data_IF_865227457471
#
_entry.id   IF_865227457471
#
_cell.length_a   1.000
_cell.length_b   1.000
_cell.length_c   1.000
_cell.angle_alpha   90.00
_cell.angle_beta   90.00
_cell.angle_gamma   90.00
#
_symmetry.space_group_name_H-M   'P 1'
#
loop_
_entity.id
_entity.type
_entity.pdbx_description
1 polymer ?
#
# COMPACT_ATOMS: atom_id res chain seq x y z
N UNK A 1 -35.59 5.18 -7.03
CA UNK A 1 -35.20 4.56 -8.35
C UNK A 1 -35.44 5.96 -8.99
N UNK A 2 -36.23 7.01 -8.68
CA UNK A 2 -36.25 9.05 -9.22
C UNK A 2 -35.00 9.38 -9.23
N UNK A 3 -34.55 8.84 -8.07
CA UNK A 3 -33.21 10.11 -7.32
C UNK A 3 -31.74 10.07 -8.05
N UNK A 4 -31.93 8.52 -8.66
CA UNK A 4 -30.30 8.04 -9.02
C UNK A 4 -30.61 8.09 -10.48
N UNK A 5 -31.53 8.28 -10.98
CA UNK A 5 -31.76 8.54 -12.75
C UNK A 5 -31.15 10.48 -13.00
N UNK A 6 -31.81 10.78 -11.37
CA UNK A 6 -31.47 12.28 -11.46
C UNK A 6 -29.85 12.46 -11.00
N UNK A 7 -29.14 11.89 -10.50
CA UNK A 7 -27.82 11.77 -9.64
C UNK A 7 -27.06 11.18 -11.38
N UNK A 8 -27.23 10.16 -11.73
CA UNK A 8 -26.96 9.97 -13.38
C UNK A 8 -26.70 11.33 -14.54
N UNK A 9 -27.71 11.66 -14.64
CA UNK A 9 -27.87 12.52 -15.52
C UNK A 9 -27.14 13.64 -15.12
N UNK A 10 -26.76 14.24 -13.71
CA UNK A 10 -26.03 15.38 -13.49
C UNK A 10 -24.89 15.08 -13.27
N UNK A 11 -24.00 13.71 -13.11
CA UNK A 11 -22.85 13.01 -13.46
C UNK A 11 -22.44 13.38 -15.30
N UNK A 12 -23.28 13.07 -16.02
CA UNK A 12 -23.13 12.65 -17.35
C UNK A 12 -23.23 14.35 -18.12
N UNK A 13 -23.94 15.01 -17.74
CA UNK A 13 -23.92 16.25 -18.13
C UNK A 13 -22.76 17.27 -17.54
N UNK A 14 -22.54 17.10 -16.16
CA UNK A 14 -21.23 17.73 -15.63
C UNK A 14 -20.06 17.02 -16.77
N UNK A 15 -19.41 15.60 -16.57
CA UNK A 15 -18.46 14.99 -17.74
C UNK A 15 -18.95 15.77 -19.14
N UNK A 16 -19.86 16.09 -19.84
CA UNK A 16 -19.97 16.43 -21.38
C UNK A 16 -19.41 17.94 -21.25
N UNK A 17 -20.13 18.83 -19.95
CA UNK A 17 -19.59 20.21 -19.79
C UNK A 17 -18.01 20.51 -20.07
N UNK A 18 -17.56 19.51 -18.72
CA UNK A 18 -15.89 19.50 -18.63
C UNK A 18 -15.21 19.61 -20.12
N UNK A 19 -15.65 18.41 -20.92
CA UNK A 19 -14.95 18.03 -21.65
C UNK A 19 -15.34 19.32 -22.96
N UNK A 20 -16.54 20.15 -23.12
CA UNK A 20 -16.47 21.32 -23.81
C UNK A 20 -15.75 22.35 -23.74
N UNK A 21 -15.63 22.62 -22.08
CA UNK A 21 -14.71 23.43 -21.07
C UNK A 21 -13.23 23.19 -21.62
N UNK A 22 -12.79 22.14 -22.11
CA UNK A 22 -11.37 21.50 -22.38
C UNK A 22 -10.99 21.78 -24.10
N UNK A 23 -11.91 21.63 -24.53
CA UNK A 23 -12.17 21.86 -25.88
C UNK A 23 -12.01 23.42 -26.94
N UNK A 24 -12.70 24.21 -25.92
CA UNK A 24 -13.16 25.59 -25.75
C UNK A 24 -11.95 27.04 -24.95
N UNK A 25 -11.25 26.06 -24.59
CA UNK A 25 -10.47 26.60 -23.55
C UNK A 25 -11.23 27.94 -22.57
N UNK A 26 -12.03 27.69 -22.14
CA UNK A 26 -13.23 28.56 -21.41
C UNK A 26 -12.54 28.29 -19.75
N UNK A 27 -12.37 29.16 -19.07
CA UNK A 27 -11.99 29.29 -17.62
C UNK A 27 -13.26 28.46 -16.98
N UNK A 28 -12.91 27.66 -16.38
CA UNK A 28 -13.76 26.66 -14.74
C UNK A 28 -14.89 27.13 -14.83
N UNK A 29 -15.83 25.74 -14.38
CA UNK A 29 -16.79 25.44 -14.00
C UNK A 29 -16.60 25.40 -12.97
N UNK A 30 -17.67 26.60 -12.00
CA UNK A 30 -17.91 27.06 -10.95
C UNK A 30 -17.69 25.89 -9.70
N UNK A 31 -17.11 26.62 -8.44
CA UNK A 31 -16.64 25.82 -7.42
C UNK A 31 -17.82 24.92 -6.78
N UNK A 32 -19.26 25.66 -7.29
CA UNK A 32 -20.40 25.22 -6.70
C UNK A 32 -20.83 23.85 -7.69
N UNK A 33 -21.19 23.70 -8.79
CA UNK A 33 -21.25 22.70 -9.63
C UNK A 33 -20.18 21.55 -9.43
N UNK A 34 -18.62 21.83 -9.14
CA UNK A 34 -17.80 20.91 -8.86
C UNK A 34 -18.72 20.14 -7.61
N UNK A 35 -19.18 20.91 -6.22
CA UNK A 35 -19.07 20.17 -5.08
C UNK A 35 -20.49 19.42 -5.90
N UNK A 36 -21.11 20.06 -6.38
CA UNK A 36 -22.48 18.89 -6.79
C UNK A 36 -22.02 18.25 -7.58
N UNK A 37 -21.27 17.75 -8.56
CA UNK A 37 -20.88 16.65 -9.35
C UNK A 37 -20.19 15.67 -8.25
N UNK A 38 -19.53 16.20 -7.75
CA UNK A 38 -18.75 15.14 -6.08
C UNK A 38 -19.84 14.49 -5.50
N UNK A 39 -20.65 15.41 -4.88
CA UNK A 39 -21.80 14.59 -4.33
C UNK A 39 -22.94 13.88 -4.88
N UNK A 40 -23.01 14.07 -6.37
CA UNK A 40 -23.46 12.94 -7.05
C UNK A 40 -23.32 11.69 -7.83
N UNK A 41 -21.55 11.75 -7.53
CA UNK A 41 -21.17 10.73 -7.89
C UNK A 41 -20.90 10.09 -6.92
N UNK A 42 -20.84 10.67 -5.58
CA UNK A 42 -20.76 9.57 -4.54
C UNK A 42 -21.89 9.08 -3.88
N UNK A 43 -23.11 9.54 -4.35
CA UNK A 43 -24.07 9.20 -4.04
C UNK A 43 -24.24 8.11 -5.50
N UNK A 44 -23.64 8.09 -6.38
CA UNK A 44 -23.66 6.87 -7.60
C UNK A 44 -23.23 5.46 -6.52
N UNK A 45 -21.71 6.10 -6.02
CA UNK A 45 -21.01 4.89 -5.97
C UNK A 45 -21.82 4.06 -4.68
N UNK A 46 -22.87 4.79 -3.96
CA UNK A 46 -23.56 3.76 -2.79
C UNK A 46 -24.96 3.26 -3.55
N UNK A 47 -24.94 3.31 -4.68
CA UNK A 47 -26.12 2.46 -5.47
C UNK A 47 -25.31 0.97 -5.93
N UNK A 48 -25.44 0.05 -4.38
CA UNK A 48 -25.74 -1.24 -4.70
C UNK A 48 -26.66 -1.78 -5.17
N UNK A 49 -26.40 -2.37 -6.63
CA UNK A 49 -27.48 -2.59 -7.37
C UNK A 49 -27.61 -4.47 -7.57
N UNK A 50 -26.39 -4.69 -7.10
CA UNK A 50 -26.64 -6.25 -6.26
C UNK A 50 -25.45 -6.72 -5.52
N UNK A 51 -25.35 -7.68 -4.89
CA UNK A 51 -24.16 -8.30 -3.58
C UNK A 51 -23.34 -8.86 -4.80
N UNK A 52 -23.85 -10.03 -6.24
CA UNK A 52 -22.91 -10.27 -6.77
C UNK A 52 -21.74 -9.52 -7.56
N UNK A 53 -22.55 -8.21 -8.06
CA UNK A 53 -21.60 -7.65 -8.55
C UNK A 53 -20.36 -6.64 -7.40
N UNK A 54 -20.56 -6.78 -6.64
CA UNK A 54 -20.06 -6.05 -5.04
C UNK A 54 -18.92 -7.13 -4.81
N UNK A 55 -19.73 -8.52 -5.10
CA UNK A 55 -18.16 -9.27 -4.93
C UNK A 55 -17.70 -9.93 -5.78
N UNK A 56 -18.00 -9.44 -7.34
CA UNK A 56 -16.77 -9.17 -7.64
C UNK A 56 -15.61 -8.02 -8.39
N UNK A 57 -16.55 -6.87 -7.33
CA UNK A 57 -15.47 -5.53 -7.49
C UNK A 57 -14.39 -5.91 -6.22
N UNK A 58 -14.61 -6.23 -5.37
CA UNK A 58 -14.22 -6.91 -4.34
C UNK A 58 -13.45 -8.18 -3.97
N UNK A 59 -13.32 -8.96 -5.06
CA UNK A 59 -12.33 -10.55 -5.54
C UNK A 59 -11.42 -9.44 -6.08
N UNK A 60 -9.84 -9.68 -5.43
CA UNK A 60 -8.92 -9.86 -6.14
C UNK A 60 -8.76 -10.29 -7.30
N UNK A 61 -8.03 -9.61 -8.05
CA UNK A 61 -7.56 -10.16 -9.57
C UNK A 61 -6.58 -11.02 -9.35
N UNK A 62 -6.13 -11.49 -10.61
CA UNK A 62 -5.25 -12.41 -10.35
C UNK A 62 -4.37 -12.35 -9.45
N UNK A 63 -3.94 -13.30 -8.48
CA UNK A 63 -3.49 -13.60 -7.35
C UNK A 63 -2.02 -13.03 -7.75
N UNK A 64 -1.66 -11.99 -7.35
CA UNK A 64 -0.24 -11.33 -7.56
C UNK A 64 1.01 -12.06 -6.68
N UNK A 65 1.83 -12.17 -7.65
CA UNK A 65 3.25 -12.86 -6.97
C UNK A 65 3.80 -11.59 -6.23
N UNK A 66 4.45 -12.51 -4.58
CA UNK A 66 4.42 -11.50 -4.20
C UNK A 66 3.80 -10.37 -3.25
N UNK A 67 4.73 -9.49 -1.85
CA UNK A 67 4.00 -8.92 -1.14
C UNK A 67 3.26 -8.31 -1.97
N UNK A 68 1.96 -7.42 -0.81
CA UNK A 68 1.30 -6.63 -1.26
C UNK A 68 1.87 -5.19 -1.13
N UNK A 69 2.88 -4.28 -2.01
CA UNK A 69 2.89 -2.87 -1.60
C UNK A 69 1.58 -2.17 -1.13
N UNK A 70 1.78 -1.15 -0.23
CA UNK A 70 0.77 0.39 0.11
C UNK A 70 1.23 1.27 0.69
N UNK A 71 0.66 2.82 0.50
CA UNK A 71 1.14 3.82 1.33
C UNK A 71 1.10 3.39 2.99
N UNK A 72 1.69 5.04 3.42
CA UNK A 72 2.24 4.20 4.70
C UNK A 72 0.49 4.22 5.73
N UNK A 73 -0.15 5.54 5.45
CA UNK A 73 -1.06 5.34 6.16
C UNK A 73 -2.18 4.37 5.54
N UNK A 74 -2.63 3.57 4.76
CA UNK A 74 -3.12 2.23 4.17
C UNK A 74 -2.70 1.09 4.93
N UNK A 75 -1.44 1.28 5.14
CA UNK A 75 -0.46 0.26 6.20
C UNK A 75 -0.84 0.55 7.40
N UNK A 76 -0.87 1.28 8.08
CA UNK A 76 -1.30 2.04 9.36
C UNK A 76 -2.60 1.49 9.99
N UNK A 77 -3.75 1.42 8.50
CA UNK A 77 -5.27 0.80 8.84
C UNK A 77 -5.46 -0.55 9.13
N UNK A 78 -4.73 -1.09 7.82
CA UNK A 78 -4.36 -2.52 7.65
C UNK A 78 -3.81 -3.24 9.06
N UNK A 79 -2.60 -2.38 9.51
CA UNK A 79 -2.06 -2.93 10.95
C UNK A 79 -3.14 -2.96 11.87
N UNK A 80 -3.66 -1.71 12.03
CA UNK A 80 -4.66 -1.85 13.13
C UNK A 80 -5.95 -2.98 13.09
N UNK A 81 -6.46 -3.19 12.09
CA UNK A 81 -7.20 -3.89 11.56
C UNK A 81 -6.21 -5.47 11.89
N UNK A 82 -5.42 -5.62 11.44
CA UNK A 82 -4.95 -7.26 11.92
C UNK A 82 -4.57 -7.33 12.84
N UNK A 83 -4.21 -6.14 13.94
CA UNK A 83 -4.34 -6.31 15.39
C UNK A 83 -5.03 -6.86 16.19
N UNK A 84 -6.62 -5.86 16.02
CA UNK A 84 -7.63 -6.72 16.34
C UNK A 84 -7.86 -8.07 16.05
N UNK A 85 -7.28 -8.67 14.50
CA UNK A 85 -7.96 -10.02 14.01
C UNK A 85 -6.76 -11.37 15.07
N UNK A 86 -5.70 -10.66 14.81
CA UNK A 86 -5.05 -11.89 15.68
C UNK A 86 -5.11 -11.80 17.01
N UNK A 87 -5.45 -10.63 18.13
CA UNK A 87 -5.96 -10.67 18.94
C UNK A 87 -7.11 -11.33 19.58
N UNK A 88 -7.76 -11.53 18.32
CA UNK A 88 -8.97 -12.55 18.70
C UNK A 88 -8.78 -14.13 18.35
N UNK A 89 -7.90 -14.04 17.95
CA UNK A 89 -7.67 -15.70 17.05
C UNK A 89 -6.27 -15.78 17.63
N UNK A 90 -5.81 -15.30 18.62
CA UNK A 90 -4.58 -15.88 18.96
C UNK A 90 -3.45 -16.52 18.30
N UNK A 91 -3.63 -15.32 16.73
CA UNK A 91 -2.63 -15.97 15.82
C UNK A 91 -0.98 -15.16 16.02
N UNK A 92 0.01 -15.65 16.08
CA UNK A 92 1.38 -14.50 15.96
C UNK A 92 1.70 -14.04 14.38
N UNK A 93 1.47 -12.98 14.82
CA UNK A 93 2.41 -12.16 13.48
C UNK A 93 3.67 -10.98 13.70
N UNK A 94 4.56 -10.47 12.96
CA UNK A 94 5.96 -10.16 13.09
C UNK A 94 5.79 -8.99 12.01
N UNK A 95 6.38 -8.11 12.75
CA UNK A 95 6.69 -6.53 12.25
C UNK A 95 8.29 -6.44 12.09
N UNK A 96 8.66 -6.47 10.97
CA UNK A 96 10.23 -6.02 10.36
C UNK A 96 10.53 -4.89 9.68
N UNK A 97 11.47 -3.97 10.70
CA UNK A 97 11.88 -3.03 9.75
C UNK A 97 13.34 -3.00 9.04
N UNK A 98 13.42 -2.80 8.50
CA UNK A 98 14.21 -2.73 6.83
C UNK A 98 15.33 -1.66 7.29
N UNK A 99 16.15 -1.07 7.28
CA UNK A 99 16.81 0.21 6.98
C UNK A 99 18.00 -0.14 5.95
N UNK A 100 18.36 0.84 5.01
CA UNK A 100 19.40 0.83 4.37
C UNK A 100 20.39 1.97 5.10
N UNK A 101 21.77 1.35 5.45
CA UNK A 101 23.12 2.32 6.02
C UNK A 101 23.93 2.26 5.40
N UNK A 102 25.03 3.45 5.23
CA UNK A 102 25.65 3.70 5.14
C UNK A 102 26.99 2.82 6.03
N UNK A 103 27.86 2.09 4.93
CA UNK A 103 28.86 1.51 5.83
C UNK A 103 30.14 2.29 6.73
N UNK A 104 30.63 2.73 7.80
CA UNK A 104 31.32 3.18 8.51
C UNK A 104 30.71 5.23 8.70
N UNK A 105 29.38 4.87 8.34
CA UNK A 105 28.76 6.06 8.93
C UNK A 105 28.99 6.90 7.94
N UNK A 106 29.23 6.59 6.71
CA UNK A 106 29.22 7.35 5.34
C UNK A 106 27.52 7.95 5.15
N UNK A 107 27.56 9.50 5.27
CA UNK A 107 26.33 9.98 5.02
C UNK A 107 25.73 9.97 3.42
N UNK A 108 25.02 8.82 2.99
CA UNK A 108 23.65 8.19 2.20
C UNK A 108 23.46 9.31 1.15
N UNK A 109 23.98 10.64 1.41
CA UNK A 109 23.48 11.84 0.58
C UNK A 109 23.69 11.87 -1.06
N UNK A 110 24.89 10.74 -1.76
CA UNK A 110 24.07 10.95 -3.00
C UNK A 110 22.94 10.50 -3.49
N UNK A 111 22.01 11.01 -3.97
CA UNK A 111 20.82 10.67 -4.02
C UNK A 111 20.63 9.43 -4.94
N UNK A 112 21.44 9.41 -6.10
CA UNK A 112 21.58 7.91 -6.74
C UNK A 112 21.75 6.73 -6.35
N UNK A 113 22.31 6.59 -5.63
CA UNK A 113 22.99 5.15 -4.47
C UNK A 113 22.35 4.97 -3.77
N UNK A 114 21.00 5.54 -3.29
CA UNK A 114 20.24 5.47 -2.42
C UNK A 114 18.83 5.25 -2.99
N UNK A 115 18.56 5.48 -3.90
CA UNK A 115 17.47 5.48 -5.14
C UNK A 115 17.51 3.69 -6.05
N UNK A 116 18.82 3.76 -6.11
CA UNK A 116 19.34 2.32 -6.96
C UNK A 116 19.44 1.34 -5.42
N UNK A 117 20.15 1.47 -4.54
CA UNK A 117 19.17 0.61 -2.71
C UNK A 117 18.35 0.30 -2.96
N UNK A 118 17.19 0.99 -2.42
CA UNK A 118 16.19 1.17 -2.09
C UNK A 118 15.02 0.14 -3.46
N UNK A 119 15.17 0.55 -4.64
CA UNK A 119 14.73 -0.57 -5.78
C UNK A 119 15.24 -1.76 -5.32
N UNK A 120 16.41 -2.17 -5.44
CA UNK A 120 17.06 -3.14 -5.13
C UNK A 120 16.26 -3.67 -3.99
N UNK A 121 16.55 -3.41 -2.75
CA UNK A 121 15.76 -3.72 -1.68
C UNK A 121 13.88 -4.15 -1.73
N UNK A 122 13.18 -2.76 -2.49
CA UNK A 122 11.53 -3.91 -2.74
C UNK A 122 11.53 -4.48 -3.50
N UNK A 123 12.58 -5.12 -4.88
CA UNK A 123 12.93 -6.07 -5.47
C UNK A 123 12.92 -7.24 -4.53
N UNK A 124 13.91 -6.85 -3.62
CA UNK A 124 13.98 -8.39 -2.89
C UNK A 124 12.67 -8.43 -1.97
N UNK A 125 11.99 -7.36 -1.02
CA UNK A 125 10.96 -8.37 -0.28
C UNK A 125 10.09 -8.48 -1.55
N UNK A 126 9.21 -8.13 -2.81
CA UNK A 126 8.73 -8.34 -3.56
C UNK A 126 8.70 -10.30 -3.91
N UNK A 127 10.12 -10.61 -4.27
CA UNK A 127 10.13 -11.52 -4.93
C UNK A 127 10.65 -12.54 -3.52
N UNK A 128 10.31 -12.07 -2.04
CA UNK A 128 10.58 -13.47 -1.28
C UNK A 128 9.81 -13.30 -0.42
N UNK A 129 8.99 -12.66 0.20
CA UNK A 129 7.91 -12.82 1.39
C UNK A 129 6.31 -13.07 0.47
N UNK A 130 5.60 -13.45 1.37
CA UNK A 130 3.86 -13.89 0.51
C UNK A 130 3.06 -13.03 -0.16
N UNK A 131 2.16 -12.93 -0.61
CA UNK A 131 1.25 -12.57 -1.32
C UNK A 131 -0.15 -11.98 0.25
N UNK A 132 -0.08 -12.68 1.11
CA UNK A 132 -0.77 -12.25 2.12
C UNK A 132 0.08 -11.34 2.88
N UNK A 133 1.40 -10.91 3.02
CA UNK A 133 2.19 -10.27 3.68
C UNK A 133 1.95 -8.73 2.67
N UNK A 134 2.75 -8.06 4.03
CA UNK A 134 2.28 -6.16 3.55
C UNK A 134 3.65 -5.65 3.92
N UNK A 135 3.73 -4.36 2.51
CA UNK A 135 4.88 -3.39 2.53
C UNK A 135 4.64 -2.51 2.62
N UNK A 136 5.22 -1.20 3.08
CA UNK A 136 5.33 -0.48 2.66
C UNK A 136 6.94 0.77 2.81
N UNK A 137 6.86 1.87 2.44
CA UNK A 137 7.92 2.75 2.49
C UNK A 137 7.95 3.54 3.91
N UNK A 138 8.77 3.68 4.53
CA UNK A 138 8.69 4.58 5.72
C UNK A 138 9.18 5.32 5.89
N UNK A 139 10.45 5.59 5.33
CA UNK A 139 11.33 6.51 5.31
C UNK A 139 11.85 7.14 3.69
N UNK A 140 12.97 7.41 3.72
CA UNK A 140 14.10 7.94 2.99
C UNK A 140 14.70 6.76 2.48
N UNK A 141 15.33 5.47 3.32
CA UNK A 141 16.05 4.56 3.52
C UNK A 141 15.24 3.21 4.30
N UNK A 142 13.56 3.59 4.81
CA UNK A 142 13.36 2.56 5.37
C UNK A 142 12.12 2.12 4.79
N UNK A 143 11.74 0.96 4.99
CA UNK A 143 10.41 -0.16 4.74
C UNK A 143 10.04 -0.61 6.07
N UNK A 144 8.89 -0.70 6.54
CA UNK A 144 8.23 -1.77 7.05
C UNK A 144 7.05 -2.96 6.88
N UNK A 145 7.22 -4.27 6.97
CA UNK A 145 7.30 -5.40 6.88
C UNK A 145 6.09 -5.79 7.43
N UNK A 146 4.56 -6.64 7.18
CA UNK A 146 4.13 -6.94 8.16
C UNK A 146 4.03 -8.01 7.67
N UNK A 147 4.70 -9.69 8.27
CA UNK A 147 4.59 -10.98 8.08
C UNK A 147 3.80 -11.62 8.87
N UNK A 148 2.31 -11.89 8.24
CA UNK A 148 1.19 -12.04 8.71
C UNK A 148 0.86 -13.64 9.00
N UNK A 149 0.43 -13.88 10.01
CA UNK A 149 0.17 -15.48 10.66
C UNK A 149 1.71 -16.37 10.45
N UNK A 150 2.85 -15.54 11.18
CA UNK A 150 3.72 -15.60 10.87
C UNK A 150 4.89 -15.59 12.21
N UNK A 151 5.18 -17.08 13.31
CA UNK A 151 5.57 -16.85 14.56
C UNK A 151 7.27 -16.73 14.41
N UNK A 152 8.18 -16.30 15.58
CA UNK A 152 9.21 -15.85 15.40
C UNK A 152 10.21 -16.85 14.35
N UNK A 153 10.05 -17.87 14.46
CA UNK A 153 11.31 -18.79 13.25
C UNK A 153 10.96 -18.46 11.78
N UNK A 154 9.38 -17.90 11.48
CA UNK A 154 9.08 -17.66 9.67
C UNK A 154 9.45 -16.33 9.85
N UNK A 155 9.31 -15.60 10.92
CA UNK A 155 10.08 -14.03 10.70
C UNK A 155 11.67 -14.61 10.31
N UNK A 156 12.33 -14.71 11.75
CA UNK A 156 13.71 -15.07 11.24
C UNK A 156 13.87 -15.23 9.58
N UNK A 157 13.39 -16.41 9.12
CA UNK A 157 13.50 -17.10 7.94
C UNK A 157 13.34 -16.29 6.92
N UNK A 158 12.43 -15.28 7.11
CA UNK A 158 11.92 -14.53 6.47
C UNK A 158 12.76 -12.95 6.35
N UNK A 159 13.37 -12.89 6.95
CA UNK A 159 14.32 -11.99 7.20
C UNK A 159 15.29 -11.85 7.11
N UNK A 160 16.40 -13.37 7.22
CA UNK A 160 17.57 -13.83 6.34
C UNK A 160 17.31 -14.02 4.93
N UNK A 161 16.14 -14.40 4.62
CA UNK A 161 15.83 -14.65 2.58
C UNK A 161 15.93 -13.20 1.99
N UNK A 162 15.14 -12.58 2.56
CA UNK A 162 15.09 -10.89 2.39
C UNK A 162 17.01 -10.18 2.15
N UNK A 163 17.57 -10.61 3.49
CA UNK A 163 18.74 -10.11 3.42
C UNK A 163 19.73 -10.69 2.42
N UNK A 164 19.59 -12.03 2.26
CA UNK A 164 20.38 -12.80 1.19
C UNK A 164 19.90 -12.06 -0.07
N UNK A 165 18.78 -12.10 -0.64
CA UNK A 165 18.73 -11.59 -1.74
C UNK A 165 19.22 -10.05 -2.18
N UNK A 166 18.78 -9.52 -0.84
CA UNK A 166 19.62 -8.06 -1.27
C UNK A 166 20.79 -8.15 -1.23
N UNK A 167 21.34 -8.73 -0.41
CA UNK A 167 23.11 -8.85 -0.68
C UNK A 167 23.17 -9.29 -2.54
N UNK A 168 22.67 -10.39 -2.67
CA UNK A 168 22.81 -10.89 -4.11
C UNK A 168 22.41 -9.83 -5.65
N UNK A 169 21.39 -8.92 -5.30
CA UNK A 169 21.07 -8.08 -6.48
C UNK A 169 21.70 -6.49 -6.18
N UNK A 170 21.76 -6.26 -4.84
CA UNK A 170 22.59 -4.99 -4.49
C UNK A 170 23.85 -4.57 -5.27
N UNK A 171 24.38 -3.87 -5.63
CA UNK A 171 25.17 -3.15 -6.85
C UNK A 171 26.34 -2.63 -5.92
N UNK A 172 25.84 -2.00 -4.70
CA UNK A 172 26.81 -0.75 -4.09
C UNK A 172 27.32 -1.34 -2.21
N UNK A 173 28.35 -2.03 -2.69
CA UNK A 173 28.63 -2.57 -1.23
C UNK A 173 28.82 -1.47 -0.16
N UNK A 174 29.12 -0.52 -0.68
CA UNK A 174 28.60 0.95 0.33
C UNK A 174 27.56 0.75 1.16
N UNK A 175 26.39 0.10 0.87
CA UNK A 175 25.17 0.58 1.72
C UNK A 175 24.68 -1.43 2.23
N UNK A 176 24.66 -0.83 3.54
CA UNK A 176 24.30 -2.30 4.11
C UNK A 176 22.57 -2.37 4.34
N UNK A 177 22.43 -3.64 4.74
CA UNK A 177 21.03 -3.60 4.82
C UNK A 177 20.80 -4.21 6.79
N UNK A 178 20.33 -3.12 7.61
CA UNK A 178 19.84 -3.47 8.96
C UNK A 178 18.28 -4.14 8.99
N UNK A 179 18.39 -5.33 9.69
CA UNK A 179 16.81 -5.77 9.80
C UNK A 179 16.27 -5.93 11.45
N UNK A 180 15.39 -5.14 11.40
CA UNK A 180 15.32 -5.28 13.08
C UNK A 180 13.52 -6.08 13.17
N UNK A 181 13.09 -7.40 14.11
CA UNK A 181 12.63 -8.21 14.20
C UNK A 181 11.74 -7.84 14.93
N UNK A 182 10.49 -7.56 15.80
CA UNK A 182 9.47 -7.86 16.76
C UNK A 182 8.26 -8.47 16.41
N UNK A 183 7.86 -9.42 17.49
CA UNK A 183 6.72 -10.14 17.84
C UNK A 183 5.55 -8.95 17.86
N UNK A 184 5.05 -8.78 17.19
CA UNK A 184 3.45 -8.67 17.62
C UNK A 184 2.53 -9.43 18.36
N UNK A 185 3.02 -9.25 19.44
CA UNK A 185 1.27 -9.64 20.39
C UNK A 185 0.72 -8.78 20.90
N UNK A 186 -0.23 -9.67 20.56
CA UNK A 186 -1.63 -8.40 20.88
C UNK A 186 -1.39 -8.66 22.70
N UNK A 187 -0.81 -7.02 23.46
CA UNK A 187 -1.03 -6.75 24.32
C UNK A 187 -2.30 -7.23 25.27
N UNK A 188 -2.51 -8.09 25.81
CA UNK A 188 -3.24 -8.10 26.85
C UNK A 188 -3.41 -6.86 28.04
N UNK A 189 -4.76 -6.27 27.54
CA UNK A 189 -5.44 -5.29 28.67
C UNK A 189 -5.21 -4.61 29.57
#
# INVERSE_FOLDING_TARGET
LNDLKRYREAVEYYEALETEARQTCTPFLSQDLKEQYLKAKNMMQYEVVDMEQIQRELMPGIPRLGATSCEYLEFVDIYQFMMRVFAREGISSQLLLLTLAGSQGAELESSGMLESARSSLESAIQKTIRCSDLYTRYGSDQFLVLLASTGQQGGEEARERIQERYCAISRNPQITLRCELRDICPHEP
#
